data_IF_391911181178
#
_entry.id   IF_391911181178
#
_cell.length_a   1.000
_cell.length_b   1.000
_cell.length_c   1.000
_cell.angle_alpha   90.00
_cell.angle_beta   90.00
_cell.angle_gamma   90.00
#
_symmetry.space_group_name_H-M   'P 1'
#
loop_
_entity.id
_entity.type
_entity.pdbx_description
1 polymer ?
#
# COMPACT_ATOMS: atom_id res chain seq x y z
N UNK A 1 -0.55 -7.83 16.51
CA UNK A 1 1.36 -7.34 15.85
C UNK A 1 1.00 -6.15 15.50
N UNK A 2 0.31 -4.88 15.24
CA UNK A 2 0.11 -3.99 14.93
C UNK A 2 0.59 -2.77 16.24
N UNK A 3 -0.30 -3.22 17.69
CA UNK A 3 -0.08 -2.72 18.54
C UNK A 3 1.45 -2.65 18.99
N UNK A 4 2.22 -3.69 19.44
CA UNK A 4 3.15 -4.03 19.73
C UNK A 4 4.28 -3.11 18.85
N UNK A 5 4.11 -2.76 17.23
CA UNK A 5 4.83 -2.18 16.77
C UNK A 5 4.80 -0.22 17.38
N UNK A 6 3.48 0.28 17.34
CA UNK A 6 3.45 1.21 17.25
C UNK A 6 3.96 1.77 18.67
N UNK A 7 3.81 0.78 20.06
CA UNK A 7 4.44 1.07 21.39
C UNK A 7 6.03 1.28 21.10
N UNK A 8 6.65 0.29 19.86
CA UNK A 8 7.76 0.36 20.27
C UNK A 8 8.57 1.31 19.29
N UNK A 9 7.55 2.12 18.36
CA UNK A 9 7.82 3.21 17.84
C UNK A 9 8.01 4.14 18.86
N UNK A 10 6.98 4.41 19.19
CA UNK A 10 6.77 5.50 20.56
C UNK A 10 7.80 5.49 22.29
N UNK A 11 8.82 4.25 21.81
CA UNK A 11 9.94 4.12 22.86
C UNK A 11 10.94 4.78 22.23
N UNK A 12 10.74 4.99 20.76
CA UNK A 12 11.85 5.87 20.34
C UNK A 12 11.78 7.60 20.64
N UNK A 13 10.37 7.50 21.25
CA UNK A 13 10.77 9.08 20.98
C UNK A 13 11.71 9.86 22.17
N UNK A 14 12.76 9.76 23.25
CA UNK A 14 13.56 10.10 23.89
C UNK A 14 14.64 10.50 22.68
N UNK A 15 15.23 9.39 22.16
CA UNK A 15 16.31 9.16 21.17
C UNK A 15 16.53 10.33 20.12
N UNK A 16 14.88 10.49 19.28
CA UNK A 16 14.49 11.10 18.51
C UNK A 16 14.36 13.08 18.85
N UNK A 17 13.59 13.43 20.34
CA UNK A 17 13.96 14.98 20.68
C UNK A 17 15.13 14.37 20.98
N UNK A 18 16.15 13.37 21.18
CA UNK A 18 17.83 14.41 21.59
C UNK A 18 18.38 14.33 19.69
N UNK A 19 18.01 13.65 19.02
CA UNK A 19 18.64 13.56 17.72
C UNK A 19 18.05 15.24 17.16
N UNK A 20 16.78 15.84 17.59
CA UNK A 20 16.43 16.70 16.60
C UNK A 20 17.12 17.90 17.50
N UNK A 21 17.20 17.49 18.85
CA UNK A 21 18.05 19.17 19.82
C UNK A 21 19.01 18.97 19.60
N UNK A 22 20.21 18.42 19.47
CA UNK A 22 21.38 18.27 18.70
C UNK A 22 21.98 18.73 17.71
N UNK A 23 20.88 18.73 16.47
CA UNK A 23 21.03 18.57 14.84
C UNK A 23 20.78 20.19 14.48
N UNK A 24 19.48 20.42 14.98
CA UNK A 24 18.82 21.75 15.23
C UNK A 24 18.39 22.06 13.64
N UNK A 25 17.66 21.02 13.08
CA UNK A 25 17.05 21.08 11.90
C UNK A 25 16.03 22.48 11.35
N UNK A 26 16.02 22.85 10.53
CA UNK A 26 15.18 23.81 10.44
C UNK A 26 13.70 23.87 10.07
N UNK A 27 13.18 22.13 9.53
CA UNK A 27 12.32 21.56 9.73
C UNK A 27 12.12 19.83 9.80
N UNK A 28 10.99 19.31 10.51
CA UNK A 28 11.03 17.75 10.68
C UNK A 28 9.86 17.53 9.64
N UNK A 29 10.35 16.53 8.97
CA UNK A 29 9.77 15.80 8.19
C UNK A 29 9.15 14.29 8.38
N UNK A 30 8.23 13.65 9.23
CA UNK A 30 7.96 12.38 9.61
C UNK A 30 6.74 11.82 9.42
N UNK A 31 6.55 10.52 9.02
CA UNK A 31 5.62 9.94 8.83
C UNK A 31 4.49 9.87 9.98
N UNK A 32 3.19 10.33 8.95
CA UNK A 32 1.75 10.45 9.87
C UNK A 32 1.70 9.49 11.05
N UNK A 33 2.38 8.14 10.84
CA UNK A 33 1.86 7.13 11.92
C UNK A 33 3.25 7.42 12.93
N UNK A 34 4.03 8.57 13.02
CA UNK A 34 4.29 8.71 14.18
C UNK A 34 4.03 10.49 14.85
N UNK A 35 2.83 10.20 15.29
CA UNK A 35 2.05 11.41 15.94
C UNK A 35 3.10 12.32 16.70
N UNK A 36 3.85 11.87 17.44
CA UNK A 36 4.59 12.05 18.98
C UNK A 36 5.29 12.93 18.14
N UNK A 37 6.02 13.03 16.96
CA UNK A 37 7.19 14.12 16.59
C UNK A 37 6.17 15.18 16.27
N UNK A 38 5.05 15.60 16.62
CA UNK A 38 4.43 16.99 16.26
C UNK A 38 4.86 17.73 17.71
N UNK A 39 4.58 16.69 18.73
CA UNK A 39 4.55 17.07 19.93
C UNK A 39 6.49 17.44 20.21
N UNK A 40 6.87 16.79 19.85
CA UNK A 40 8.77 17.28 19.79
C UNK A 40 9.21 18.68 18.88
N UNK A 41 8.33 18.91 17.53
CA UNK A 41 8.73 19.37 16.62
C UNK A 41 8.25 21.05 17.78
N UNK A 42 7.27 21.13 18.01
CA UNK A 42 6.81 22.30 18.99
C UNK A 42 7.24 22.49 20.46
N UNK A 43 8.03 21.48 20.85
CA UNK A 43 8.80 21.83 21.81
C UNK A 43 10.13 22.60 21.73
N UNK A 44 10.65 22.18 20.32
CA UNK A 44 12.06 22.46 20.24
C UNK A 44 11.75 24.01 18.75
N UNK A 45 10.29 24.46 18.79
CA UNK A 45 9.93 25.43 17.67
C UNK A 45 10.17 25.26 16.53
N UNK A 46 10.41 23.73 15.93
CA UNK A 46 10.77 23.62 14.48
C UNK A 46 9.51 23.23 14.03
N UNK A 47 8.89 23.34 12.82
CA UNK A 47 8.04 23.32 11.93
C UNK A 47 7.92 21.69 11.11
N UNK A 48 6.66 20.86 11.73
CA UNK A 48 6.94 19.62 11.41
C UNK A 48 5.78 19.45 9.69
N UNK A 49 6.12 18.91 9.09
CA UNK A 49 5.41 18.49 8.05
C UNK A 49 5.35 17.15 7.88
N UNK A 50 3.91 16.78 8.13
CA UNK A 50 3.78 15.24 7.97
C UNK A 50 3.73 14.53 6.61
N UNK A 51 4.41 12.99 6.58
CA UNK A 51 4.37 12.77 5.42
C UNK A 51 3.04 11.87 5.64
N UNK A 52 1.87 11.74 4.22
CA UNK A 52 1.26 10.56 4.07
C UNK A 52 1.71 10.22 2.82
N UNK A 53 1.82 8.55 2.99
CA UNK A 53 1.97 7.58 2.06
C UNK A 53 0.75 7.14 1.38
N UNK A 54 -0.28 7.77 1.11
CA UNK A 54 -1.29 7.81 -0.01
C UNK A 54 -1.80 8.94 -0.67
N UNK A 55 -2.89 9.13 -1.73
CA UNK A 55 -3.13 10.23 -2.08
C UNK A 55 -4.28 10.98 -1.67
N UNK A 56 -4.18 12.20 -2.68
CA UNK A 56 -5.43 13.11 -1.91
C UNK A 56 -7.00 12.62 -2.25
N UNK A 57 -7.61 12.15 -3.09
CA UNK A 57 -8.79 11.20 -3.20
C UNK A 57 -8.73 10.24 -1.79
N UNK A 58 -8.08 9.83 -1.12
CA UNK A 58 -8.32 9.08 0.25
C UNK A 58 -8.17 9.86 1.08
N UNK A 59 -7.27 11.24 1.11
CA UNK A 59 -7.44 12.07 2.09
C UNK A 59 -8.51 12.59 2.57
N UNK A 60 -8.90 12.99 0.79
CA UNK A 60 -10.49 14.06 1.15
C UNK A 60 -11.80 13.30 1.43
N UNK A 61 -11.48 11.48 1.03
CA UNK A 61 -12.69 10.93 1.30
C UNK A 61 -12.59 10.74 3.00
N UNK A 62 -11.44 9.89 3.46
CA UNK A 62 -11.16 9.97 5.17
C UNK A 62 -11.95 11.22 5.78
N UNK A 63 -11.30 12.49 5.43
CA UNK A 63 -11.59 13.50 5.82
C UNK A 63 -13.63 13.75 5.98
N UNK A 64 -14.22 13.95 5.32
CA UNK A 64 -15.37 13.95 4.80
C UNK A 64 -16.40 12.32 5.69
N UNK A 65 -15.60 11.30 5.69
CA UNK A 65 -16.50 10.32 6.27
C UNK A 65 -16.49 10.67 7.79
N UNK A 66 -15.65 10.92 8.33
CA UNK A 66 -15.10 11.75 9.72
C UNK A 66 -15.87 12.15 10.29
N UNK A 67 -16.05 13.40 9.16
CA UNK A 67 -16.65 14.89 9.35
C UNK A 67 -18.33 14.77 9.11
N UNK A 68 -18.43 14.13 8.36
CA UNK A 68 -20.49 14.09 8.05
C UNK A 68 -20.71 12.76 8.75
N UNK A 69 -19.97 11.37 8.87
CA UNK A 69 -20.51 10.29 9.50
C UNK A 69 -21.73 9.36 8.39
N UNK A 70 -21.83 9.75 7.34
CA UNK A 70 -22.87 8.79 7.06
C UNK A 70 -23.39 7.44 6.90
N UNK A 71 -22.53 6.62 7.01
CA UNK A 71 -22.34 5.32 7.30
C UNK A 71 -23.36 5.21 8.51
N UNK A 72 -23.16 6.06 9.81
CA UNK A 72 -24.06 5.37 10.79
C UNK A 72 -25.07 5.74 11.35
N UNK A 73 -25.76 6.01 9.34
CA UNK A 73 -27.20 6.20 9.67
C UNK A 73 -27.74 5.00 8.85
N UNK A 74 -26.67 3.42 8.27
CA UNK A 74 -26.89 2.55 7.49
C UNK A 74 -26.64 1.35 8.74
N UNK A 75 -27.30 0.41 8.59
CA UNK A 75 -27.53 -0.55 9.36
C UNK A 75 -27.02 -2.04 8.05
N UNK A 76 -26.96 -2.18 7.13
CA UNK A 76 -26.76 -3.22 6.51
C UNK A 76 -25.23 -2.87 6.07
N UNK A 77 -24.88 -4.01 5.48
CA UNK A 77 -23.04 -4.17 5.28
C UNK A 77 -22.92 -3.64 3.78
N UNK A 78 -24.20 -3.99 2.87
CA UNK A 78 -24.50 -3.93 1.48
C UNK A 78 -25.06 -3.00 1.07
N UNK A 79 -26.08 -1.83 1.92
CA UNK A 79 -26.68 -0.73 1.47
C UNK A 79 -25.42 0.12 1.57
N UNK A 80 -25.58 1.06 0.46
CA UNK A 80 -24.90 2.63 -0.82
C UNK A 80 -25.37 3.48 0.04
N UNK A 81 -24.19 4.38 -0.07
CA UNK A 81 -24.34 5.67 0.95
C UNK A 81 -23.29 6.91 -0.69
N UNK A 82 -23.73 7.75 -0.34
CA UNK A 82 -22.87 8.99 -0.89
C UNK A 82 -22.11 9.54 -0.09
N UNK A 83 -20.88 9.67 -0.20
CA UNK A 83 -19.86 10.73 0.78
C UNK A 83 -19.97 11.89 0.42
N UNK A 84 -21.10 13.05 1.26
CA UNK A 84 -21.18 13.86 1.15
C UNK A 84 -19.79 14.98 1.23
N UNK A 85 -19.68 16.10 0.26
CA UNK A 85 -18.48 17.41 0.62
C UNK A 85 -17.60 16.99 -1.12
N UNK A 86 -17.01 15.54 -1.39
CA UNK A 86 -16.62 15.39 -2.52
C UNK A 86 -16.45 16.11 -3.86
N UNK A 87 -15.22 16.28 -4.79
CA UNK A 87 -16.15 16.60 -5.86
C UNK A 87 -16.82 16.20 -6.44
N UNK A 88 -16.53 14.82 -6.85
CA UNK A 88 -17.11 13.56 -7.34
C UNK A 88 -18.36 12.95 -6.81
N UNK A 89 -19.70 12.10 -7.07
CA UNK A 89 -19.90 11.62 -6.71
C UNK A 89 -19.54 9.82 -6.05
N UNK A 90 -19.24 10.11 -4.62
CA UNK A 90 -18.19 8.70 -4.59
C UNK A 90 -19.50 8.17 -3.86
N UNK A 91 -19.95 7.34 -4.38
CA UNK A 91 -20.72 5.88 -3.38
C UNK A 91 -19.96 4.64 -3.02
N UNK A 92 -20.44 4.31 -1.38
CA UNK A 92 -19.65 2.98 -0.76
C UNK A 92 -20.69 2.92 -0.28
N UNK A 93 -20.84 1.16 -0.16
CA UNK A 93 -20.89 0.35 0.93
C UNK A 93 -20.44 0.54 2.35
N UNK A 94 -21.43 -0.06 3.20
CA UNK A 94 -20.99 -0.07 4.91
C UNK A 94 -19.90 -0.45 4.95
N UNK A 95 -19.85 -1.89 4.23
CA UNK A 95 -18.52 -2.53 3.98
C UNK A 95 -16.96 -2.58 3.20
N UNK A 96 -17.38 -1.81 2.82
CA UNK A 96 -16.27 -1.17 1.90
C UNK A 96 -15.32 -0.38 2.84
N UNK A 97 -16.10 0.25 4.29
CA UNK A 97 -15.09 0.78 5.20
C UNK A 97 -14.63 0.04 6.00
N UNK A 98 -13.21 0.40 6.61
CA UNK A 98 -12.78 -0.10 7.70
C UNK A 98 -13.14 -0.21 9.07
N UNK A 99 -13.26 -1.55 9.58
CA UNK A 99 -13.75 -1.33 11.04
C UNK A 99 -13.33 -0.70 11.97
N UNK A 100 -12.39 0.42 11.77
CA UNK A 100 -11.91 1.22 12.76
C UNK A 100 -12.53 2.34 12.43
N UNK A 101 -13.04 2.89 11.22
CA UNK A 101 -14.42 3.60 10.78
C UNK A 101 -15.68 3.47 11.57
N UNK A 102 -16.41 2.23 11.41
CA UNK A 102 -17.44 1.32 11.80
C UNK A 102 -17.72 1.70 13.46
N UNK A 103 -16.82 1.55 14.14
CA UNK A 103 -16.85 1.21 15.70
C UNK A 103 -15.61 1.58 16.37
N UNK A 104 -15.67 2.26 17.44
CA UNK A 104 -15.01 2.63 18.13
C UNK A 104 -13.78 1.60 18.83
N UNK A 105 -12.30 1.64 19.26
CA UNK A 105 -11.69 0.99 19.89
C UNK A 105 -10.34 1.30 19.61
N UNK A 106 -9.50 0.69 20.48
CA UNK A 106 -8.03 0.83 21.02
C UNK A 106 -7.47 1.60 19.60
N UNK A 107 -7.67 0.75 18.73
CA UNK A 107 -7.22 1.67 17.16
C UNK A 107 -7.48 2.83 16.72
N UNK A 108 -9.07 2.77 17.15
CA UNK A 108 -9.70 3.72 16.22
C UNK A 108 -9.07 4.61 16.78
N UNK A 109 -8.93 5.22 18.39
CA UNK A 109 -8.02 6.41 19.36
C UNK A 109 -6.68 6.71 18.55
N UNK A 110 -6.32 5.47 18.22
CA UNK A 110 -4.82 5.84 17.73
C UNK A 110 -4.60 6.31 16.39
N UNK A 111 -5.63 6.36 15.52
CA UNK A 111 -6.16 6.61 13.87
C UNK A 111 -6.64 8.34 14.61
N UNK A 112 -7.42 8.78 15.27
CA UNK A 112 -7.91 10.05 15.91
C UNK A 112 -6.83 11.06 15.87
N UNK A 113 -5.55 10.31 16.92
CA UNK A 113 -4.48 10.93 17.07
C UNK A 113 -3.67 11.23 16.15
N UNK A 114 -3.53 9.99 15.20
CA UNK A 114 -3.04 10.12 13.81
C UNK A 114 -3.13 11.20 12.92
N UNK A 115 -4.69 11.50 12.73
CA UNK A 115 -5.37 12.48 11.96
C UNK A 115 -5.41 13.61 12.45
N UNK A 116 -5.21 14.26 13.76
CA UNK A 116 -5.03 15.25 14.58
C UNK A 116 -3.95 16.02 14.54
N UNK A 117 -2.77 14.99 14.39
CA UNK A 117 -1.70 15.26 14.60
C UNK A 117 -0.87 16.01 13.21
N UNK A 118 -1.55 15.20 12.00
CA UNK A 118 -1.76 15.66 10.43
C UNK A 118 -2.17 17.25 10.33
N UNK A 119 -3.72 17.40 11.06
CA UNK A 119 -4.49 18.69 10.70
C UNK A 119 -3.30 19.77 11.63
N UNK A 120 -2.78 19.09 12.91
CA UNK A 120 -1.85 20.03 13.62
C UNK A 120 -0.51 20.02 13.14
N UNK A 121 0.07 19.47 12.41
CA UNK A 121 1.02 20.04 11.08
C UNK A 121 1.02 21.15 10.43
N UNK A 122 2.30 21.65 10.09
CA UNK A 122 2.24 22.80 8.94
C UNK A 122 1.85 22.51 7.69
N UNK A 123 2.00 21.33 7.50
CA UNK A 123 1.19 20.27 6.20
C UNK A 123 1.71 19.68 6.17
N UNK A 124 1.00 18.90 4.85
CA UNK A 124 1.57 17.40 4.43
C UNK A 124 2.33 17.00 3.55
N UNK A 125 2.84 16.50 2.95
CA UNK A 125 3.69 15.76 1.91
C UNK A 125 3.06 14.94 1.42
N UNK A 126 2.36 14.06 0.14
CA UNK A 126 1.88 13.21 -0.26
C UNK A 126 2.53 12.47 -1.13
N UNK A 127 2.50 11.42 -1.77
CA UNK A 127 3.42 10.96 -2.44
C UNK A 127 2.17 10.51 -3.72
N UNK A 128 2.10 11.68 -4.66
CA UNK A 128 0.85 11.92 -5.66
C UNK A 128 1.69 12.94 -6.43
N UNK A 129 1.01 13.38 -7.33
CA UNK A 129 1.16 14.49 -8.79
C UNK A 129 -0.20 14.97 -8.92
N UNK A 130 -0.08 16.32 -9.23
CA UNK A 130 -1.63 16.74 -9.58
C UNK A 130 -2.06 16.43 -10.68
N UNK A 131 -1.39 16.12 -11.79
CA UNK A 131 -2.65 15.61 -12.92
C UNK A 131 -2.85 14.75 -12.86
N UNK A 132 -2.68 13.70 -11.74
CA UNK A 132 -3.62 12.16 -10.83
C UNK A 132 -4.71 12.57 -10.77
N UNK A 133 -4.68 13.70 -9.48
CA UNK A 133 -5.91 13.51 -9.10
C UNK A 133 -5.81 15.76 -8.62
N UNK A 134 -6.17 16.29 -9.35
CA UNK A 134 -6.53 17.85 -9.64
C UNK A 134 -7.61 18.33 -8.56
N UNK A 135 -8.94 17.35 -9.06
CA UNK A 135 -9.71 18.25 -7.86
C UNK A 135 -10.00 17.41 -6.59
N UNK A 136 -8.81 16.59 -6.11
CA UNK A 136 -8.90 16.14 -4.69
C UNK A 136 -7.84 17.13 -4.53
N UNK A 137 -6.62 17.55 -4.84
CA UNK A 137 -5.37 18.53 -4.83
C UNK A 137 -6.26 19.80 -4.43
N UNK A 138 -7.15 20.05 -5.16
CA UNK A 138 -7.54 21.55 -5.06
C UNK A 138 -8.37 21.51 -4.15
N UNK A 139 -9.32 20.24 -3.52
CA UNK A 139 -10.24 20.32 -2.95
C UNK A 139 -9.52 20.10 -1.26
N UNK A 140 -8.31 19.69 -1.13
CA UNK A 140 -7.88 19.50 0.03
C UNK A 140 -6.95 20.71 0.59
N UNK A 141 -6.84 21.67 -0.71
CA UNK A 141 -6.36 23.00 -0.23
C UNK A 141 -7.32 24.12 0.41
N UNK A 142 -8.23 23.98 -0.50
CA UNK A 142 -9.40 25.60 -0.79
C UNK A 142 -10.26 25.10 0.22
N UNK A 143 -10.78 23.74 0.27
CA UNK A 143 -12.17 23.30 1.23
C UNK A 143 -11.86 23.24 2.54
N UNK A 144 -10.96 21.73 2.62
CA UNK A 144 -10.64 21.46 3.81
C UNK A 144 -9.54 22.32 4.41
N UNK A 145 -9.01 23.25 3.95
CA UNK A 145 -7.76 24.13 4.31
C UNK A 145 -6.54 23.87 4.60
N UNK A 146 -6.36 22.28 4.35
CA UNK A 146 -5.08 21.55 4.70
C UNK A 146 -4.03 21.54 3.53
N UNK A 147 -2.92 22.27 4.21
CA UNK A 147 -1.53 22.63 3.56
C UNK A 147 -1.20 21.58 3.03
N UNK A 148 -0.98 20.98 1.68
CA UNK A 148 -0.30 19.92 1.21
C UNK A 148 0.58 20.43 -0.16
N UNK A 149 1.41 19.32 -0.37
CA UNK A 149 2.40 19.36 -1.12
C UNK A 149 2.66 18.27 -2.06
N UNK A 150 2.33 17.76 -3.22
CA UNK A 150 2.42 16.46 -4.20
C UNK A 150 3.99 16.25 -4.19
N UNK A 151 4.76 15.34 -3.91
CA UNK A 151 6.14 15.38 -4.08
C UNK A 151 6.50 13.80 -4.92
N UNK A 152 5.48 13.34 -5.42
CA UNK A 152 5.94 12.01 -5.78
C UNK A 152 5.77 11.77 -7.84
N UNK A 153 5.65 10.50 -8.24
CA UNK A 153 5.63 9.43 -8.00
C UNK A 153 7.11 9.26 -7.07
N UNK A 154 7.33 8.99 -5.81
CA UNK A 154 9.06 8.16 -5.59
C UNK A 154 9.38 6.96 -6.25
N UNK A 155 8.64 6.11 -6.65
CA UNK A 155 8.81 5.15 -7.66
C UNK A 155 9.91 5.45 -9.01
N UNK A 156 10.05 6.76 -8.90
CA UNK A 156 10.76 7.57 -9.86
C UNK A 156 12.12 8.09 -9.63
N UNK A 157 12.44 8.14 -8.11
CA UNK A 157 13.52 8.52 -8.08
C UNK A 157 14.58 7.08 -7.98
N UNK A 158 14.33 6.09 -8.64
CA UNK A 158 15.40 5.08 -8.57
C UNK A 158 15.04 4.57 -10.20
N UNK A 159 16.21 5.07 -11.05
CA UNK A 159 16.36 5.65 -12.67
C UNK A 159 16.95 4.48 -12.82
N UNK A 160 17.85 4.17 -12.28
CA UNK A 160 18.91 2.67 -13.16
C UNK A 160 18.41 1.72 -12.64
N UNK A 161 18.59 0.40 -13.33
CA UNK A 161 17.75 -0.73 -13.45
C UNK A 161 18.63 -1.51 -11.92
N UNK A 162 19.94 -1.00 -11.59
CA UNK A 162 20.12 -1.63 -10.20
C UNK A 162 19.63 -1.13 -9.10
N UNK A 163 19.24 0.02 -9.00
CA UNK A 163 18.45 0.65 -8.08
C UNK A 163 17.13 0.07 -8.07
N UNK A 164 16.84 0.40 -8.98
CA UNK A 164 14.98 -0.72 -8.88
C UNK A 164 15.05 -2.10 -8.96
N UNK A 165 15.94 -2.69 -8.71
CA UNK A 165 16.13 -4.29 -8.28
C UNK A 165 16.78 -4.50 -6.74
N UNK A 166 17.39 -2.96 -6.38
CA UNK A 166 17.61 -3.09 -4.81
C UNK A 166 16.54 -1.90 -4.10
N UNK A 167 15.81 -1.81 -4.73
CA UNK A 167 14.59 -1.20 -4.11
C UNK A 167 13.58 -2.64 -3.59
N UNK A 168 13.60 -2.00 -2.17
CA UNK A 168 13.14 -3.16 -0.92
C UNK A 168 14.02 -3.92 -0.27
N UNK A 169 13.58 -5.42 -0.35
CA UNK A 169 14.05 -6.61 0.09
C UNK A 169 14.58 -7.52 -0.58
N UNK A 170 15.98 -8.22 -0.41
CA UNK A 170 16.61 -9.21 -1.36
C UNK A 170 15.61 -10.25 -2.00
N UNK A 171 15.28 -9.76 -3.54
CA UNK A 171 14.43 -11.36 -4.13
C UNK A 171 14.88 -12.38 -4.13
N UNK A 172 13.67 -13.31 -4.16
CA UNK A 172 14.15 -15.30 -3.59
C UNK A 172 14.77 -15.73 -5.26
N UNK A 173 13.98 -14.88 -6.78
CA UNK A 173 14.44 -15.59 -7.35
C UNK A 173 15.75 -14.26 -8.65
N UNK A 174 16.36 -14.75 -8.99
CA UNK A 174 17.69 -13.98 -9.87
C UNK A 174 17.01 -13.18 -11.04
N UNK A 175 17.45 -11.61 -11.15
CA UNK A 175 16.86 -10.65 -11.89
C UNK A 175 16.70 -11.46 -13.17
N UNK A 176 17.72 -11.94 -13.84
CA UNK A 176 17.90 -12.66 -14.72
C UNK A 176 16.81 -13.41 -15.41
N UNK A 177 16.49 -14.53 -14.22
CA UNK A 177 15.40 -15.44 -14.63
C UNK A 177 14.28 -15.19 -14.74
N UNK A 178 14.08 -14.04 -13.91
CA UNK A 178 12.15 -13.11 -14.22
C UNK A 178 12.41 -12.58 -15.45
N UNK A 179 13.66 -11.50 -15.83
CA UNK A 179 13.85 -10.72 -16.82
C UNK A 179 13.41 -11.80 -18.15
N UNK A 180 14.51 -12.82 -18.15
CA UNK A 180 14.39 -13.69 -19.46
C UNK A 180 13.10 -14.70 -19.24
N UNK A 181 12.52 -14.74 -18.37
CA UNK A 181 11.01 -15.45 -19.10
C UNK A 181 10.19 -14.49 -19.27
N UNK A 182 10.10 -13.51 -18.91
CA UNK A 182 9.41 -12.16 -19.46
C UNK A 182 9.54 -11.78 -21.10
N UNK A 183 10.98 -11.84 -21.20
CA UNK A 183 11.83 -11.64 -22.43
C UNK A 183 10.82 -12.34 -23.90
N UNK A 184 10.56 -13.57 -23.26
CA UNK A 184 10.00 -14.72 -24.09
C UNK A 184 8.66 -14.78 -24.18
N UNK A 185 8.06 -13.74 -23.92
CA UNK A 185 6.59 -13.22 -23.41
C UNK A 185 6.24 -12.35 -24.91
N UNK A 186 5.14 -13.05 -25.22
CA UNK A 186 4.62 -11.35 -26.39
C UNK A 186 4.41 -9.93 -25.71
N UNK A 187 4.15 -8.81 -26.24
CA UNK A 187 4.00 -7.21 -25.46
C UNK A 187 2.46 -7.49 -25.00
N UNK A 188 2.41 -7.02 -23.95
CA UNK A 188 1.48 -7.47 -23.01
C UNK A 188 0.55 -8.59 -23.17
N UNK A 189 0.90 -9.48 -22.30
CA UNK A 189 0.03 -10.98 -23.07
C UNK A 189 0.75 -11.45 -21.36
N UNK A 190 1.31 -10.73 -20.48
CA UNK A 190 1.91 -11.24 -19.13
C UNK A 190 0.75 -10.48 -18.46
N UNK A 191 -0.01 -11.33 -17.49
CA UNK A 191 -0.61 -10.91 -15.76
C UNK A 191 0.32 -10.71 -14.51
N UNK A 192 0.76 -9.43 -14.17
CA UNK A 192 1.49 -9.42 -12.79
C UNK A 192 0.67 -9.23 -11.80
N UNK A 193 0.64 -10.62 -10.96
CA UNK A 193 -0.02 -10.21 -9.35
C UNK A 193 0.70 -10.38 -8.56
N UNK A 194 0.59 -9.14 -7.36
CA UNK A 194 0.84 -8.94 -6.15
C UNK A 194 0.71 -8.27 -5.39
N UNK A 195 -0.20 -8.43 -3.92
CA UNK A 195 -0.78 -8.30 -2.88
C UNK A 195 0.28 -7.45 -2.02
N UNK A 196 1.57 -7.33 -2.48
CA UNK A 196 2.66 -6.69 -1.11
C UNK A 196 2.61 -7.57 -0.15
N UNK A 197 4.07 -6.91 0.72
CA UNK A 197 4.62 -7.80 1.81
C UNK A 197 3.36 -7.87 2.77
N UNK A 198 2.39 -6.97 3.29
CA UNK A 198 0.95 -7.40 4.52
C UNK A 198 0.08 -8.12 4.01
N UNK A 199 -0.43 -8.38 3.08
CA UNK A 199 -1.19 -9.01 2.89
C UNK A 199 -1.59 -10.53 2.34
N UNK A 200 -1.92 -11.51 3.66
CA UNK A 200 -2.25 -12.97 3.17
C UNK A 200 -3.28 -13.40 2.81
N UNK A 201 -3.52 -14.14 2.02
CA UNK A 201 -4.77 -14.85 2.00
C UNK A 201 -4.87 -16.22 2.62
N UNK A 202 -6.15 -16.88 2.81
CA UNK A 202 -6.51 -17.68 3.38
C UNK A 202 -6.14 -19.21 2.49
N UNK A 203 -5.88 -20.39 2.83
CA UNK A 203 -5.96 -21.14 2.18
C UNK A 203 -6.68 -21.68 0.46
N UNK A 204 -7.88 -21.46 1.30
CA UNK A 204 -9.46 -21.58 -0.12
C UNK A 204 -9.23 -20.06 -0.92
N UNK A 205 -9.05 -19.02 -0.51
CA UNK A 205 -8.40 -18.21 -1.43
C UNK A 205 -7.51 -18.18 -2.01
N UNK A 206 -6.57 -18.75 -2.05
CA UNK A 206 -4.55 -18.90 -2.45
C UNK A 206 -5.48 -19.98 -2.95
N UNK A 207 -6.01 -21.18 -3.45
CA UNK A 207 -6.17 -22.11 -4.02
C UNK A 207 -7.59 -21.51 -5.17
N UNK A 208 -8.41 -20.83 -4.90
CA UNK A 208 -8.91 -20.52 -5.84
C UNK A 208 -8.75 -19.62 -7.39
N UNK A 209 -7.73 -18.76 -6.37
CA UNK A 209 -6.57 -17.18 -7.11
C UNK A 209 -5.79 -18.63 -7.92
N UNK A 210 -5.39 -19.94 -7.39
CA UNK A 210 -4.66 -20.73 -8.52
C UNK A 210 -5.15 -21.28 -9.44
N UNK A 211 -6.11 -21.80 -9.31
CA UNK A 211 -7.40 -22.53 -10.19
C UNK A 211 -7.64 -21.24 -11.52
N UNK A 212 -7.96 -20.24 -10.86
CA UNK A 212 -8.54 -19.22 -11.70
C UNK A 212 -7.57 -18.67 -12.89
N UNK A 213 -6.35 -18.66 -12.49
CA UNK A 213 -5.10 -18.22 -13.33
C UNK A 213 -4.89 -19.30 -14.21
N UNK A 214 -4.82 -20.70 -13.80
CA UNK A 214 -4.73 -21.60 -14.57
C UNK A 214 -5.82 -21.74 -16.25
N UNK A 215 -6.82 -21.89 -15.25
CA UNK A 215 -8.17 -21.93 -16.30
C UNK A 215 -8.27 -20.48 -17.26
N UNK A 216 -7.62 -19.34 -16.67
CA UNK A 216 -8.09 -18.45 -17.67
C UNK A 216 -6.77 -18.76 -19.07
N UNK A 217 -6.08 -19.48 -19.04
CA UNK A 217 -5.19 -19.51 -19.89
C UNK A 217 -3.99 -18.49 -20.21
N UNK A 218 -4.13 -17.64 -19.61
CA UNK A 218 -3.58 -16.13 -19.57
C UNK A 218 -1.82 -16.64 -19.16
N UNK A 219 -0.44 -16.37 -20.10
CA UNK A 219 0.63 -16.09 -18.61
C UNK A 219 0.59 -15.01 -17.91
N UNK A 220 1.16 -15.72 -16.90
CA UNK A 220 1.34 -14.60 -15.53
C UNK A 220 2.92 -14.91 -14.72
N UNK A 221 2.75 -13.77 -13.90
CA UNK A 221 3.93 -13.85 -12.62
C UNK A 221 2.97 -13.55 -11.32
N UNK A 222 2.76 -14.37 -10.42
CA UNK A 222 2.57 -14.26 -9.32
C UNK A 222 3.78 -14.28 -8.33
N UNK A 223 3.86 -12.57 -7.48
CA UNK A 223 4.62 -13.22 -6.13
C UNK A 223 3.03 -13.79 -5.11
N UNK A 224 4.12 -14.73 -4.06
CA UNK A 224 2.89 -15.00 -3.06
C UNK A 224 3.98 -14.48 -1.97
N UNK A 225 3.22 -14.01 -0.95
CA UNK A 225 3.94 -13.84 0.51
C UNK A 225 4.44 -15.11 1.52
N UNK A 226 5.72 -15.28 1.90
CA UNK A 226 5.44 -16.17 3.14
C UNK A 226 5.08 -16.58 4.03
N UNK A 227 4.24 -17.75 3.97
CA UNK A 227 3.13 -17.65 5.38
C UNK A 227 3.85 -17.21 6.64
N UNK A 228 3.07 -16.32 6.95
CA UNK A 228 4.18 -15.92 9.21
C UNK A 228 3.35 -16.87 9.62
N UNK A 229 4.13 -17.85 10.04
CA UNK A 229 3.72 -19.24 11.53
C UNK A 229 3.15 -17.88 12.43
N UNK A 230 1.67 -17.69 12.65
CA UNK A 230 1.67 -17.38 14.34
C UNK A 230 1.81 -18.24 15.53
N UNK A 231 2.82 -17.81 16.17
CA UNK A 231 3.12 -18.41 17.53
C UNK A 231 2.40 -19.66 18.18
N UNK A 232 1.05 -19.55 17.47
CA UNK A 232 -0.24 -20.56 18.42
C UNK A 232 -0.33 -21.81 17.09
N UNK A 233 0.68 -21.90 16.17
CA UNK A 233 0.21 -22.92 15.26
C UNK A 233 1.35 -23.82 15.90
N UNK A 234 0.75 -24.69 16.70
CA UNK A 234 1.21 -26.32 17.34
C UNK A 234 1.16 -27.26 15.99
N UNK A 235 1.99 -26.94 14.68
CA UNK A 235 1.94 -27.97 13.28
C UNK A 235 3.38 -27.69 13.02
N UNK A 236 3.36 -29.28 13.65
CA UNK A 236 5.26 -29.77 13.56
C UNK A 236 4.65 -30.21 11.78
N UNK A 237 5.31 -29.46 10.86
CA UNK A 237 5.82 -29.77 9.57
C UNK A 237 6.72 -28.46 8.89
N UNK A 238 7.93 -29.20 8.37
CA UNK A 238 8.96 -28.02 8.13
C UNK A 238 8.47 -27.34 5.90
N UNK A 239 7.09 -28.12 5.55
CA UNK A 239 7.47 -28.01 4.37
C UNK A 239 5.97 -27.24 3.50
N UNK A 240 5.05 -26.98 4.53
CA UNK A 240 3.77 -26.09 4.62
C UNK A 240 4.74 -24.72 3.65
N UNK A 241 5.54 -24.14 2.98
CA UNK A 241 5.65 -22.87 2.41
C UNK A 241 5.07 -22.28 1.57
N UNK A 242 3.83 -22.56 0.82
CA UNK A 242 2.43 -21.96 0.35
C UNK A 242 1.37 -22.90 0.32
N UNK A 243 0.11 -21.86 0.16
CA UNK A 243 -0.74 -22.49 0.09
C UNK A 243 -1.86 -22.79 -1.52
N UNK A 244 -0.68 -23.43 -2.00
CA UNK A 244 -0.87 -23.94 -3.08
C UNK A 244 -0.95 -25.16 -3.72
N UNK A 245 -2.50 -25.44 -4.62
CA UNK A 245 -2.77 -26.71 -4.80
C UNK A 245 -1.59 -27.87 -5.17
N UNK A 246 -1.34 -28.69 -5.40
CA UNK A 246 -0.53 -30.02 -5.25
C UNK A 246 -0.37 -29.98 -7.21
N UNK A 247 0.63 -30.28 -7.54
CA UNK A 247 1.43 -30.14 -8.53
C UNK A 247 1.15 -28.52 -9.69
N UNK A 248 0.65 -27.54 -9.11
CA UNK A 248 0.27 -26.37 -9.56
C UNK A 248 1.59 -25.27 -10.09
N UNK A 249 2.44 -25.44 -9.43
CA UNK A 249 3.97 -25.01 -9.50
C UNK A 249 4.29 -25.71 -10.63
N UNK A 250 4.30 -27.15 -10.74
CA UNK A 250 5.32 -27.96 -12.20
C UNK A 250 4.47 -27.88 -13.29
N UNK A 251 2.87 -27.90 -13.31
CA UNK A 251 1.82 -27.32 -14.06
C UNK A 251 2.43 -26.49 -15.01
N UNK A 252 2.26 -25.07 -14.40
CA UNK A 252 2.34 -23.99 -14.86
C UNK A 252 3.98 -23.85 -15.20
N UNK A 253 5.08 -24.71 -15.02
CA UNK A 253 6.52 -24.64 -15.40
C UNK A 253 6.38 -25.20 -17.10
N UNK A 254 6.12 -26.38 -16.47
CA UNK A 254 5.83 -27.49 -18.25
C UNK A 254 5.14 -26.84 -19.02
N UNK A 255 3.77 -25.99 -19.20
CA UNK A 255 3.03 -25.47 -19.77
C UNK A 255 3.91 -24.29 -20.47
N UNK A 256 4.83 -23.53 -19.60
CA UNK A 256 5.30 -22.65 -19.30
C UNK A 256 4.09 -21.00 -19.53
N UNK A 257 3.12 -21.51 -18.78
CA UNK A 257 2.34 -20.41 -18.30
C UNK A 257 2.77 -19.04 -17.09
N UNK A 258 3.06 -19.48 -16.50
CA UNK A 258 3.32 -19.40 -15.26
C UNK A 258 4.67 -18.76 -14.77
N UNK A 259 4.98 -18.03 -13.85
CA UNK A 259 6.34 -17.96 -13.16
C UNK A 259 6.05 -17.50 -11.63
N UNK A 260 5.92 -18.34 -10.61
CA UNK A 260 5.79 -18.32 -9.38
C UNK A 260 7.11 -17.04 -8.62
N UNK A 261 7.07 -16.40 -7.40
CA UNK A 261 7.93 -15.60 -6.98
C UNK A 261 7.99 -15.82 -5.21
N UNK A 262 8.27 -16.13 -4.47
CA UNK A 262 8.41 -16.46 -3.27
C UNK A 262 9.45 -15.05 -2.52
N UNK A 263 8.14 -14.49 -1.52
CA UNK A 263 8.73 -13.51 -0.49
C UNK A 263 9.16 -12.17 -1.27
N UNK A 264 10.04 -11.37 -1.98
CA UNK A 264 10.13 -10.64 -2.76
C UNK A 264 10.20 -10.31 -4.36
N UNK A 265 9.78 -9.36 -5.18
CA UNK A 265 9.65 -9.17 -6.59
C UNK A 265 10.34 -7.76 -7.05
N UNK A 266 11.05 -7.85 -8.26
CA UNK A 266 11.43 -6.35 -8.37
C UNK A 266 10.51 -6.05 -8.93
N UNK A 267 9.17 -5.02 -8.54
CA UNK A 267 8.04 -5.08 -8.86
C UNK A 267 8.15 -3.82 -10.12
N UNK A 268 9.06 -2.63 -9.53
CA UNK A 268 9.36 -1.32 -10.65
C UNK A 268 9.83 -2.26 -11.92
N UNK A 269 10.39 -2.89 -11.66
CA UNK A 269 11.16 -3.74 -13.01
C UNK A 269 10.14 -4.79 -14.05
N UNK A 270 9.40 -5.02 -13.60
CA UNK A 270 8.41 -5.93 -13.77
C UNK A 270 7.49 -4.99 -14.69
N UNK A 271 7.14 -4.27 -14.13
CA UNK A 271 5.43 -3.33 -14.43
C UNK A 271 6.57 -2.97 -15.55
N UNK A 272 7.50 -2.35 -15.24
CA UNK A 272 8.11 -1.82 -16.73
C UNK A 272 8.69 -2.28 -18.18
N UNK A 273 8.17 -4.09 -18.03
CA UNK A 273 8.56 -4.54 -19.01
C UNK A 273 7.53 -4.76 -19.92
N UNK A 274 7.96 -4.39 -21.23
CA UNK A 274 7.02 -4.68 -22.46
C UNK A 274 5.67 -6.12 -22.62
N UNK A 275 6.45 -7.00 -22.32
CA UNK A 275 5.66 -8.15 -21.94
C UNK A 275 3.97 -8.52 -20.84
N UNK A 276 4.11 -7.38 -19.67
CA UNK A 276 3.16 -7.07 -18.85
C UNK A 276 1.70 -5.95 -19.99
N UNK A 277 0.71 -6.68 -19.39
CA UNK A 277 -0.80 -6.47 -20.08
C UNK A 277 -1.24 -5.99 -18.80
N UNK A 278 -0.99 -6.43 -17.71
CA UNK A 278 -2.29 -5.77 -16.56
C UNK A 278 -1.38 -6.17 -15.25
N UNK A 279 -1.96 -5.43 -14.16
CA UNK A 279 -1.94 -5.73 -13.02
C UNK A 279 -2.64 -6.28 -11.94
N UNK A 280 -2.73 -7.31 -11.12
CA UNK A 280 -3.96 -7.70 -10.11
C UNK A 280 -3.10 -7.31 -8.67
N UNK A 281 -3.69 -6.34 -8.38
CA UNK A 281 -3.00 -5.35 -7.01
C UNK A 281 -4.23 -5.85 -5.74
N UNK A 282 -3.53 -5.32 -4.34
CA UNK A 282 -3.98 -4.85 -3.05
C UNK A 282 -4.33 -3.69 -3.19
N UNK A 283 -4.49 -2.68 -4.61
CA UNK A 283 -4.64 -1.75 -4.64
C UNK A 283 -3.52 -0.54 -3.42
N UNK A 284 -2.54 -1.34 -2.86
CA UNK A 284 -1.75 -0.05 -2.17
C UNK A 284 -1.39 1.05 -2.99
N UNK A 285 -1.32 2.76 -2.18
CA UNK A 285 -0.86 3.04 -2.81
C UNK A 285 0.38 3.45 -3.72
N UNK A 286 1.75 3.10 -3.03
CA UNK A 286 2.68 2.82 -4.02
C UNK A 286 2.43 1.78 -4.86
N UNK A 287 1.92 1.17 -4.97
CA UNK A 287 1.85 -0.17 -6.34
C UNK A 287 0.62 -0.02 -7.09
N UNK A 288 0.02 1.10 -6.76
CA UNK A 288 -0.95 2.29 -7.66
C UNK A 288 -0.19 3.23 -8.35
N UNK A 289 0.67 3.76 -8.35
CA UNK A 289 1.48 4.78 -8.40
C UNK A 289 2.50 4.27 -9.50
N UNK A 290 3.18 3.28 -8.91
CA UNK A 290 4.14 1.89 -9.93
C UNK A 290 3.42 1.69 -10.85
N UNK A 291 1.80 1.32 -11.00
CA UNK A 291 1.10 0.72 -11.81
C UNK A 291 0.77 1.93 -13.47
N UNK A 292 0.73 2.74 -12.80
CA UNK A 292 0.46 4.28 -13.20
C UNK A 292 1.55 4.91 -14.17
N UNK A 293 2.82 4.71 -13.22
CA UNK A 293 3.84 5.11 -14.32
C UNK A 293 3.95 4.19 -15.23
N UNK A 294 4.19 3.05 -15.00
CA UNK A 294 4.60 2.13 -16.15
C UNK A 294 3.11 2.04 -16.81
N UNK A 295 2.15 2.67 -16.56
CA UNK A 295 1.02 2.63 -18.17
C UNK A 295 0.29 1.01 -18.34
N UNK A 296 0.52 0.63 -16.94
CA UNK A 296 -0.57 -1.15 -16.96
C UNK A 296 -2.09 -0.73 -16.43
N UNK A 297 -2.65 -1.40 -16.97
CA UNK A 297 -4.12 -1.48 -16.12
C UNK A 297 -4.24 -2.50 -14.86
N UNK A 298 -5.09 -2.10 -14.21
CA UNK A 298 -5.28 -2.67 -13.00
C UNK A 298 -6.43 -3.93 -12.87
N UNK A 299 -6.35 -4.79 -12.51
CA UNK A 299 -7.65 -5.49 -11.24
C UNK A 299 -7.35 -5.58 -9.83
N UNK A 300 -8.55 -5.44 -9.72
CA UNK A 300 -8.72 -4.88 -7.99
C UNK A 300 -10.02 -5.27 -7.11
#
# INVERSE_FOLDING_TARGET
>A
MSIKLFHAIELLQPKIKKLFSDHHPDCIVSDSLCPWTLDIANELGIARIAFNGSGFFNLCLSENITHYEPHKSIESETETFVVPGLPDEVKLTRSQLPDIVKAKNKFSELFDKLKESQRKSFGVLMNSFYELEPGYADHCRNVLGIKAWHIGPFSLVNRDTVDKVDRGEKTSISKHDCINWLDCKKPRSVLYICFGSLTRFNKKQTTEIAYALEASGHSFIWVVGKVLKTSNDEFEDEEQELWLPQGFEDKIKDNGQGLLIRGWAPQVLILEHEAIGGFLTHCGWNSILEGIVAGVPFIT
#
